data_IF_350477056089
#
_entry.id   IF_350477056089
#
_cell.length_a   1.000
_cell.length_b   1.000
_cell.length_c   1.000
_cell.angle_alpha   90.00
_cell.angle_beta   90.00
_cell.angle_gamma   90.00
#
_symmetry.space_group_name_H-M   'P 1'
#
loop_
_entity.id
_entity.type
_entity.pdbx_description
1 polymer ?
#
# COMPACT_ATOMS: atom_id res chain seq x y z
N UNK A 1 -11.46 -1.60 9.99
CA UNK A 1 -11.29 -0.38 10.59
C UNK A 1 -9.75 -1.14 11.28
N UNK A 2 -8.42 0.20 10.81
CA UNK A 2 -7.66 0.00 11.76
C UNK A 2 -7.61 0.92 13.07
N UNK A 3 -6.68 0.23 13.76
CA UNK A 3 -6.36 0.89 15.66
C UNK A 3 -4.99 1.22 15.82
N UNK A 4 -4.87 2.67 15.88
CA UNK A 4 -3.41 3.31 15.99
C UNK A 4 -3.26 4.36 17.01
N UNK A 5 -2.80 4.04 17.83
CA UNK A 5 -2.51 4.84 19.39
C UNK A 5 -2.01 4.17 21.01
N UNK A 6 -1.47 4.53 21.32
CA UNK A 6 -0.99 3.80 23.15
C UNK A 6 -0.28 3.05 22.90
N UNK A 7 0.58 2.52 21.57
CA UNK A 7 0.85 1.32 21.60
C UNK A 7 0.15 -0.24 21.05
N UNK A 8 -0.92 0.07 20.33
CA UNK A 8 -2.27 -0.03 19.82
C UNK A 8 -1.33 0.03 18.60
N UNK A 9 -1.42 -1.31 17.72
CA UNK A 9 -1.44 -1.41 16.39
C UNK A 9 -2.23 -2.91 15.76
N UNK A 10 -3.84 -2.70 15.41
CA UNK A 10 -4.46 -3.72 15.09
C UNK A 10 -5.64 -3.35 14.01
N UNK A 11 -5.74 -4.46 13.21
CA UNK A 11 -6.71 -4.25 12.32
C UNK A 11 -7.85 -5.15 12.87
N UNK A 12 -9.38 -4.87 12.28
CA UNK A 12 -10.14 -5.70 12.26
C UNK A 12 -11.15 -5.94 11.17
N UNK A 13 -11.58 -7.02 10.93
CA UNK A 13 -12.32 -7.06 9.23
C UNK A 13 -13.46 -7.20 9.89
N UNK A 14 -14.38 -6.58 9.18
CA UNK A 14 -16.12 -6.50 9.49
C UNK A 14 -16.67 -7.13 8.65
N UNK A 15 -17.77 -7.68 8.69
CA UNK A 15 -18.50 -8.27 7.33
C UNK A 15 -19.83 -6.95 7.17
N UNK A 16 -20.44 -7.71 6.18
CA UNK A 16 -21.90 -6.44 5.47
C UNK A 16 -22.34 -6.10 7.02
N UNK A 17 -22.88 -6.58 7.46
CA UNK A 17 -23.72 -6.24 8.91
C UNK A 17 -23.28 -5.25 9.98
N UNK A 18 -21.58 -5.54 9.69
CA UNK A 18 -20.80 -4.48 10.68
C UNK A 18 -20.74 -5.16 11.82
N UNK A 19 -20.32 -6.72 11.62
CA UNK A 19 -19.76 -7.59 12.94
C UNK A 19 -18.53 -8.04 12.52
N UNK A 20 -17.73 -7.81 13.35
CA UNK A 20 -16.16 -7.93 13.89
C UNK A 20 -16.18 -9.49 12.67
N UNK A 21 -15.15 -9.90 12.18
CA UNK A 21 -15.05 -10.92 11.90
C UNK A 21 -13.93 -11.66 11.84
N UNK A 22 -12.66 -10.92 12.22
CA UNK A 22 -11.48 -11.17 12.11
C UNK A 22 -11.04 -10.10 12.95
N UNK A 23 -9.71 -10.47 13.74
CA UNK A 23 -8.49 -9.42 13.88
C UNK A 23 -6.97 -9.83 13.54
N UNK A 24 -6.28 -9.01 13.72
CA UNK A 24 -4.80 -8.89 13.56
C UNK A 24 -4.24 -7.95 14.33
N UNK A 25 -3.31 -8.06 14.99
CA UNK A 25 -2.38 -7.14 15.81
C UNK A 25 -1.64 -7.03 14.70
N UNK A 26 -1.96 -6.35 13.82
CA UNK A 26 -0.91 -5.18 12.90
C UNK A 26 -2.32 -4.22 12.09
N UNK A 27 -1.28 -3.25 11.89
CA UNK A 27 -2.34 -1.82 11.31
C UNK A 27 -1.01 -0.96 9.82
N UNK A 28 -2.05 -0.59 9.28
CA UNK A 28 -0.46 -0.01 8.30
C UNK A 28 -1.55 0.19 7.16
N UNK A 29 -0.53 0.98 5.64
CA UNK A 29 -1.59 0.88 4.65
C UNK A 29 -1.68 0.14 3.84
N UNK A 30 -2.87 -0.69 4.03
CA UNK A 30 -3.76 -1.83 3.70
C UNK A 30 -3.99 -1.59 2.28
N UNK A 31 -4.03 -2.97 1.41
CA UNK A 31 -4.17 -2.65 0.02
C UNK A 31 -5.22 -3.96 0.30
N UNK A 32 -6.35 -4.38 -0.57
CA UNK A 32 -6.73 -5.61 -0.55
C UNK A 32 -7.19 -5.67 -2.48
N UNK A 33 -6.66 -6.88 -2.55
CA UNK A 33 -6.69 -7.52 -3.65
C UNK A 33 -8.54 -8.04 -4.55
N UNK A 34 -8.16 -7.92 -5.60
CA UNK A 34 -9.82 -8.53 -6.35
C UNK A 34 -9.87 -10.33 -5.54
N UNK A 35 -9.20 -10.90 -4.80
CA UNK A 35 -9.75 -12.15 -4.00
C UNK A 35 -10.01 -11.78 -2.64
N UNK A 36 -9.51 -10.51 -2.63
CA UNK A 36 -9.78 -10.23 -0.83
C UNK A 36 -8.64 -10.35 -0.11
N UNK A 37 -7.06 -10.77 -0.43
CA UNK A 37 -6.31 -10.84 0.06
C UNK A 37 -6.19 -9.20 0.56
N UNK A 38 -5.71 -9.00 1.96
CA UNK A 38 -5.12 -7.70 2.75
C UNK A 38 -3.66 -8.01 2.82
N UNK A 39 -2.85 -6.74 2.22
CA UNK A 39 -1.72 -6.68 2.43
C UNK A 39 -1.05 -4.86 2.39
N UNK A 40 0.29 -5.08 2.91
CA UNK A 40 0.43 -3.73 2.60
C UNK A 40 1.77 -3.21 3.46
N UNK A 41 2.38 -2.16 3.78
CA UNK A 41 3.65 -1.51 4.67
C UNK A 41 2.77 -1.58 5.97
N UNK A 42 3.59 -1.99 6.84
CA UNK A 42 2.76 -2.18 8.64
C UNK A 42 3.61 -0.92 8.89
N UNK A 43 1.86 0.03 9.43
CA UNK A 43 2.43 0.92 10.36
C UNK A 43 3.11 0.51 12.06
N UNK A 44 4.27 0.66 12.48
CA UNK A 44 5.19 0.57 13.56
C UNK A 44 5.91 1.54 14.27
N UNK A 45 5.91 1.45 15.37
CA UNK A 45 7.41 1.73 15.99
C UNK A 45 8.60 1.58 16.06
N UNK A 46 9.13 1.70 14.89
CA UNK A 46 10.72 1.74 15.01
C UNK A 46 11.40 1.21 16.32
N UNK A 47 11.27 2.00 17.12
CA UNK A 47 11.70 1.44 18.43
C UNK A 47 11.45 0.34 19.72
N UNK A 48 10.17 -0.28 18.71
CA UNK A 48 9.84 -1.45 19.10
C UNK A 48 10.14 -2.91 18.53
N UNK A 49 9.77 -2.67 17.28
CA UNK A 49 9.82 -3.32 16.21
C UNK A 49 9.96 -3.04 14.58
N UNK A 50 10.83 -3.29 13.99
CA UNK A 50 10.90 -2.65 12.33
C UNK A 50 10.21 -2.56 12.04
N UNK A 51 9.32 -2.24 10.90
CA UNK A 51 7.88 -2.44 10.47
C UNK A 51 8.60 -3.19 9.32
N UNK A 52 7.28 -3.68 8.90
CA UNK A 52 7.23 -4.92 7.63
C UNK A 52 6.38 -5.34 6.40
N UNK A 53 6.58 -5.28 5.45
CA UNK A 53 5.16 -5.33 4.37
C UNK A 53 4.88 -7.00 5.26
N UNK A 54 3.28 -6.98 5.46
CA UNK A 54 2.24 -7.69 6.38
C UNK A 54 1.53 -8.22 4.84
N UNK A 55 0.80 -9.36 5.49
CA UNK A 55 -0.48 -10.13 4.23
C UNK A 55 -1.33 -10.53 5.07
N UNK A 56 -2.63 -10.12 5.52
CA UNK A 56 -3.58 -10.82 6.50
C UNK A 56 -4.12 -11.80 5.33
N UNK A 57 -4.08 -13.07 6.14
CA UNK A 57 -4.77 -14.21 5.52
C UNK A 57 -5.84 -14.37 5.53
N UNK A 58 -7.28 -15.18 5.23
CA UNK A 58 -8.07 -15.52 5.72
C UNK A 58 -8.96 -16.22 6.25
N UNK A 59 -7.71 -16.52 7.04
CA UNK A 59 -7.57 -18.06 8.72
C UNK A 59 -7.34 -16.88 9.52
N UNK A 60 -6.61 -16.06 9.81
CA UNK A 60 -6.58 -15.55 10.93
C UNK A 60 -5.42 -14.86 11.28
N UNK A 61 -4.37 -15.35 10.46
CA UNK A 61 -2.56 -15.65 10.66
C UNK A 61 -2.46 -14.05 9.98
N UNK A 62 -1.26 -14.18 10.31
CA UNK A 62 -0.81 -12.92 9.99
C UNK A 62 0.67 -13.29 9.20
N UNK A 63 1.18 -12.93 8.02
CA UNK A 63 2.63 -13.64 7.48
C UNK A 63 2.99 -12.44 7.00
N UNK A 64 4.37 -12.57 7.42
CA UNK A 64 5.30 -11.51 7.73
C UNK A 64 6.53 -11.07 6.42
N UNK A 65 6.63 -10.26 5.94
CA UNK A 65 7.22 -9.87 4.17
C UNK A 65 8.36 -9.62 4.63
N UNK A 66 8.92 -8.66 3.53
CA UNK A 66 10.14 -7.68 4.03
C UNK A 66 10.20 -6.63 5.17
N UNK A 67 11.36 -6.86 6.08
CA UNK A 67 11.59 -5.30 6.93
C UNK A 67 11.85 -4.33 5.66
N UNK A 68 11.46 -2.97 6.68
CA UNK A 68 10.90 -1.88 5.53
C UNK A 68 11.65 -0.63 6.70
N UNK A 69 12.92 0.02 6.01
CA UNK A 69 13.57 0.94 6.45
C UNK A 69 13.14 1.96 6.76
N UNK A 70 13.75 3.01 7.12
CA UNK A 70 12.96 4.29 7.26
C UNK A 70 11.14 4.24 8.14
N UNK A 71 10.78 5.73 7.68
CA UNK A 71 9.32 5.79 8.36
C UNK A 71 8.65 6.36 6.95
N UNK A 72 9.08 7.55 6.46
CA UNK A 72 8.57 8.28 5.38
C UNK A 72 7.72 7.65 4.64
N UNK A 73 6.71 7.28 4.19
CA UNK A 73 6.15 6.34 2.67
C UNK A 73 4.65 7.29 2.21
N UNK A 74 4.44 6.55 0.84
CA UNK A 74 2.92 7.08 0.34
C UNK A 74 2.56 6.27 0.54
N UNK A 75 1.12 6.60 0.34
CA UNK A 75 0.00 5.47 0.21
C UNK A 75 0.22 4.74 -0.69
N UNK A 76 0.34 3.03 -0.70
CA UNK A 76 0.47 2.14 -1.76
C UNK A 76 -0.60 2.16 -3.03
N UNK A 77 -0.19 1.71 -4.02
CA UNK A 77 -0.95 1.09 -5.12
C UNK A 77 -0.84 -0.56 -5.40
N UNK A 78 -1.65 -0.92 -5.43
CA UNK A 78 -1.96 -2.53 -6.32
C UNK A 78 -1.91 -2.64 -7.94
N UNK A 79 -1.21 -3.81 -8.49
CA UNK A 79 -1.36 -3.72 -10.01
C UNK A 79 -2.10 -5.31 -9.97
N UNK A 80 -2.57 -5.75 -11.08
CA UNK A 80 -3.41 -6.53 -11.65
C UNK A 80 -2.80 -8.23 -11.31
N UNK A 81 -1.32 -8.01 -10.75
CA UNK A 81 -0.49 -9.10 -10.95
C UNK A 81 -0.30 -9.20 -9.02
N UNK A 82 -0.80 -8.42 -8.22
CA UNK A 82 -0.78 -8.36 -6.71
C UNK A 82 0.57 -8.18 -6.25
N UNK A 83 1.25 -7.10 -7.18
CA UNK A 83 2.22 -6.16 -6.91
C UNK A 83 2.49 -5.23 -6.53
N UNK A 84 2.35 -5.17 -4.85
CA UNK A 84 2.07 -3.76 -4.04
C UNK A 84 3.48 -2.82 -4.35
N UNK A 85 3.16 -1.83 -4.65
CA UNK A 85 4.06 -0.30 -5.18
C UNK A 85 3.88 0.94 -4.73
N UNK A 86 5.12 1.50 -3.58
CA UNK A 86 5.56 2.52 -3.02
C UNK A 86 6.27 3.11 -2.49
N UNK A 87 6.52 4.42 -2.51
CA UNK A 87 7.48 5.25 -1.91
C UNK A 87 7.86 5.00 -0.48
N UNK A 88 9.35 4.38 -0.68
CA UNK A 88 9.70 4.66 1.21
C UNK A 88 10.72 4.85 1.46
N UNK A 89 11.32 5.67 2.03
CA UNK A 89 13.05 6.31 2.35
C UNK A 89 13.45 6.50 1.47
N UNK A 90 12.85 7.21 0.67
CA UNK A 90 14.02 7.71 -0.62
C UNK A 90 13.92 6.49 -1.96
N UNK A 91 12.96 5.44 -1.52
CA UNK A 91 13.26 4.08 -2.85
C UNK A 91 11.86 4.33 -2.85
N UNK A 92 11.44 4.06 -5.05
CA UNK A 92 10.09 3.30 -5.23
C UNK A 92 10.26 2.09 -4.90
N UNK A 93 9.35 0.98 -4.24
CA UNK A 93 9.72 -0.27 -4.11
C UNK A 93 8.46 -1.03 -4.82
N UNK A 94 8.33 -2.02 -5.13
CA UNK A 94 7.24 -2.85 -5.27
C UNK A 94 7.50 -4.60 -4.52
N UNK A 95 6.85 -5.21 -4.10
CA UNK A 95 6.52 -6.22 -3.26
C UNK A 95 5.63 -7.10 -3.81
N UNK A 96 6.35 -8.42 -4.41
CA UNK A 96 5.00 -9.18 -5.52
C UNK A 96 4.18 -9.89 -4.38
N UNK A 97 3.49 -11.06 -4.76
CA UNK A 97 2.94 -12.48 -3.82
C UNK A 97 3.62 -13.21 -3.41
N UNK A 98 5.12 -13.65 -3.71
CA UNK A 98 5.68 -14.14 -2.73
C UNK A 98 6.58 -13.57 -1.88
N UNK A 99 6.45 -12.04 -1.60
CA UNK A 99 7.03 -11.29 -0.62
C UNK A 99 8.41 -10.80 -1.28
N UNK A 100 9.02 -10.80 -2.40
CA UNK A 100 9.89 -10.45 -3.15
C UNK A 100 9.81 -9.00 -3.16
N UNK A 101 11.19 -7.94 -2.66
CA UNK A 101 10.97 -6.95 -3.00
C UNK A 101 12.07 -6.52 -4.21
N UNK A 102 11.30 -5.53 -5.44
CA UNK A 102 12.21 -5.15 -6.03
C UNK A 102 12.12 -3.38 -5.78
N UNK A 103 13.36 -2.67 -6.27
CA UNK A 103 13.51 -1.21 -6.15
C UNK A 103 13.46 -1.06 -7.86
N UNK A 104 12.80 -0.35 -8.08
CA UNK A 104 12.48 0.48 -9.30
C UNK A 104 13.27 1.54 -9.55
N UNK A 105 13.27 2.21 -8.46
CA UNK A 105 14.17 3.70 -8.22
C UNK A 105 14.51 4.02 -6.87
N UNK A 106 16.10 4.63 -6.79
CA UNK A 106 16.51 5.36 -5.24
C UNK A 106 16.56 6.72 -5.76
N UNK A 107 16.65 7.48 -4.95
CA UNK A 107 17.28 8.69 -4.86
C UNK A 107 17.45 9.32 -3.39
N UNK A 108 18.52 9.63 -3.11
CA UNK A 108 18.89 10.32 -1.46
C UNK A 108 17.84 11.65 -1.13
N UNK A 109 17.09 11.09 -1.19
CA UNK A 109 15.69 12.59 -0.79
C UNK A 109 14.72 12.20 0.80
N UNK A 110 14.81 12.98 1.20
CA UNK A 110 14.22 13.12 2.60
C UNK A 110 12.90 13.82 2.69
N UNK A 111 12.37 14.09 1.66
CA UNK A 111 11.45 14.87 1.42
C UNK A 111 10.07 13.90 2.29
N UNK A 112 8.83 14.42 2.68
CA UNK A 112 7.84 14.03 3.08
C UNK A 112 6.95 13.82 2.24
N UNK A 113 6.90 12.01 2.61
CA UNK A 113 6.21 11.73 1.28
C UNK A 113 4.20 11.38 1.36
N UNK A 114 3.98 12.71 2.09
CA UNK A 114 2.31 12.45 2.56
C UNK A 114 1.18 12.51 1.14
N UNK A 115 1.69 11.81 0.13
CA UNK A 115 1.59 11.62 -1.20
C UNK A 115 0.64 10.13 -1.58
N UNK A 116 -0.18 10.02 -2.71
CA UNK A 116 -0.83 8.60 -2.86
C UNK A 116 0.08 7.90 -4.21
N UNK A 117 0.04 6.74 -4.23
CA UNK A 117 1.14 6.39 -5.53
C UNK A 117 -0.40 6.18 -6.58
N UNK A 118 -0.39 6.44 -7.77
CA UNK A 118 -1.25 6.43 -8.82
C UNK A 118 -0.58 5.59 -9.86
N UNK A 119 -1.13 4.12 -9.93
CA UNK A 119 -1.02 3.35 -11.26
C UNK A 119 -2.02 3.20 -12.15
N UNK A 120 -1.90 3.72 -13.37
CA UNK A 120 -2.27 3.83 -14.51
C UNK A 120 -2.07 2.48 -15.04
N UNK A 121 -2.79 2.56 -16.46
CA UNK A 121 -2.75 1.62 -17.67
C UNK A 121 -0.81 1.84 -18.08
N UNK A 122 -0.67 0.75 -18.87
CA UNK A 122 0.61 0.23 -18.92
C UNK A 122 1.74 0.56 -18.02
N UNK A 123 1.30 0.41 -16.43
CA UNK A 123 1.90 0.30 -15.55
C UNK A 123 2.99 1.74 -15.53
N UNK A 124 2.10 2.68 -15.70
CA UNK A 124 2.69 3.91 -15.08
C UNK A 124 2.81 4.18 -14.09
N UNK A 125 3.41 5.06 -13.16
CA UNK A 125 2.92 5.77 -11.46
C UNK A 125 3.16 7.27 -11.64
N UNK A 126 2.41 7.52 -10.90
CA UNK A 126 2.68 8.77 -10.68
C UNK A 126 2.48 9.14 -8.97
N UNK A 127 3.27 9.89 -8.19
CA UNK A 127 2.97 10.77 -6.41
C UNK A 127 3.64 11.54 -6.93
N UNK A 128 3.03 12.35 -5.81
CA UNK A 128 3.86 13.78 -5.37
C UNK A 128 4.76 14.08 -4.41
N UNK A 129 6.14 13.99 -4.46
CA UNK A 129 7.14 14.04 -3.04
C UNK A 129 7.83 15.18 -2.95
N UNK A 130 7.28 15.81 -1.99
CA UNK A 130 7.17 17.79 -1.90
C UNK A 130 6.49 18.70 -2.93
N UNK A 131 7.04 19.37 -3.45
CA UNK A 131 6.73 20.23 -4.96
C UNK A 131 6.83 19.63 -5.95
N UNK A 132 7.24 18.31 -5.92
CA UNK A 132 7.41 17.66 -7.08
C UNK A 132 6.86 16.70 -7.75
N UNK A 133 6.30 16.78 -8.63
CA UNK A 133 5.57 15.29 -9.47
C UNK A 133 6.40 14.57 -10.17
N UNK A 134 6.99 13.13 -9.46
CA UNK A 134 7.19 11.93 -10.61
C UNK A 134 6.60 10.97 -10.84
N UNK A 135 7.20 11.26 -12.12
CA UNK A 135 6.20 10.11 -13.40
C UNK A 135 7.27 9.06 -13.80
N UNK A 136 7.02 7.92 -13.59
CA UNK A 136 7.77 6.55 -14.04
C UNK A 136 6.68 6.04 -15.32
N UNK A 137 7.79 5.30 -16.46
CA UNK A 137 6.98 4.42 -17.07
C UNK A 137 7.83 3.54 -17.39
N UNK A 138 7.21 2.46 -17.97
CA UNK A 138 8.22 0.77 -18.08
C UNK A 138 8.59 0.64 -17.08
N UNK A 139 7.80 0.23 -15.76
CA UNK A 139 8.02 0.03 -14.56
C UNK A 139 8.03 -1.88 -14.36
N UNK A 140 7.33 -2.53 -15.55
CA UNK A 140 7.32 -3.48 -15.31
C UNK A 140 6.02 -3.80 -14.66
N UNK A 141 5.43 -3.03 -14.32
CA UNK A 141 4.16 -3.28 -13.10
C UNK A 141 3.14 -3.74 -14.16
N UNK A 142 1.79 -4.59 -14.19
CA UNK A 142 0.28 -4.66 -14.58
C UNK A 142 -0.17 -3.04 -14.64
N UNK A 143 -1.56 -3.06 -15.23
CA UNK A 143 -2.50 -1.95 -14.74
C UNK A 143 -3.17 -2.21 -13.59
N UNK A 144 -3.37 -1.37 -12.94
CA UNK A 144 -4.23 -1.25 -11.38
C UNK A 144 -5.33 -2.40 -11.39
N UNK A 145 -5.08 -3.15 -10.15
CA UNK A 145 -6.46 -3.71 -9.64
C UNK A 145 -7.53 -3.58 -9.63
N UNK A 146 -8.20 -4.41 -10.51
CA UNK A 146 -10.09 -4.44 -10.15
C UNK A 146 -10.54 -4.99 -8.63
N UNK A 147 -10.33 -4.07 -8.21
CA UNK A 147 -11.02 -4.25 -6.10
C UNK A 147 -12.28 -4.12 -6.33
N UNK A 148 -13.17 -5.78 -5.39
CA UNK A 148 -14.21 -4.90 -5.26
C UNK A 148 -15.09 -4.33 -3.91
N UNK A 149 -13.79 -3.67 -3.33
CA UNK A 149 -14.52 -2.73 -2.20
C UNK A 149 -14.86 -1.55 -2.61
N UNK A 150 -15.87 -0.88 -2.03
CA UNK A 150 -16.45 0.51 -2.33
C UNK A 150 -15.80 1.77 -3.02
N UNK A 151 -14.20 1.56 -2.29
CA UNK A 151 -12.60 2.13 -3.08
C UNK A 151 -12.55 1.59 -4.32
N UNK A 152 -13.17 0.73 -5.05
CA UNK A 152 -12.76 -0.53 -6.01
C UNK A 152 -11.91 0.09 -6.97
N UNK A 153 -11.88 1.38 -7.40
CA UNK A 153 -10.90 2.18 -8.32
C UNK A 153 -10.02 2.63 -7.68
N UNK A 154 -9.44 2.20 -6.76
CA UNK A 154 -8.14 2.54 -6.00
C UNK A 154 -8.57 4.26 -5.87
N UNK A 155 -9.51 4.10 -4.86
CA UNK A 155 -10.42 5.81 -5.02
C UNK A 155 -9.99 6.89 -6.33
N UNK A 156 -9.77 6.22 -7.26
CA UNK A 156 -10.14 7.31 -8.62
C UNK A 156 -10.98 8.03 -8.53
N UNK A 157 -12.20 7.78 -8.71
CA UNK A 157 -13.42 8.77 -8.52
C UNK A 157 -13.55 9.41 -7.11
N UNK A 158 -12.62 9.06 -6.13
CA UNK A 158 -12.28 10.16 -5.12
C UNK A 158 -11.30 11.12 -5.48
N UNK A 159 -10.99 11.23 -6.84
CA UNK A 159 -9.66 11.92 -7.79
C UNK A 159 -10.71 12.71 -8.20
N UNK A 160 -11.36 14.25 -8.35
CA UNK A 160 -11.80 14.95 -8.91
C UNK A 160 -10.74 15.19 -10.50
N UNK A 161 -11.00 14.39 -11.48
CA UNK A 161 -10.53 14.65 -12.40
C UNK A 161 -11.48 15.31 -13.16
N UNK A 162 -11.18 16.84 -13.53
CA UNK A 162 -12.09 17.71 -14.48
C UNK A 162 -11.62 16.84 -15.79
N UNK A 163 -13.05 16.17 -16.25
CA UNK A 163 -13.10 15.68 -17.71
C UNK A 163 -12.92 17.20 -18.41
N UNK A 164 -11.79 17.72 -19.09
CA UNK A 164 -11.80 18.55 -20.54
C UNK A 164 -12.11 17.60 -21.98
N UNK A 165 -13.69 17.96 -22.22
CA UNK A 165 -13.70 17.14 -22.97
C UNK A 165 -13.03 18.31 -24.75
#
# INVERSE_FOLDING_TARGET
MGSHGYGEFSSTLYDRAGRAVQDWSSHGMMLVDRYGTIRGPEFGDPRRSAPMFRVFDSAGSLRAGPRLSGHDTTYPALDGDGNAVFWRDGKLLAVDTDLRVRELFGRDDRSVAMSRVLLLDGGRLLFALGDELLVFRDTGLAALDTVPWPCGDGNIHGNPVVAFE
#
